data_IF_691137562474
#
_entry.id   IF_691137562474
#
_cell.length_a   1.000
_cell.length_b   1.000
_cell.length_c   1.000
_cell.angle_alpha   90.00
_cell.angle_beta   90.00
_cell.angle_gamma   90.00
#
_symmetry.space_group_name_H-M   'P 1'
#
loop_
_entity.id
_entity.type
_entity.pdbx_description
1 polymer ?
#
# COMPACT_ATOMS: atom_id res chain seq x y z
N UNK A 1 -0.28 -19.58 -0.17
CA UNK A 1 -0.25 -18.44 0.97
C UNK A 1 0.92 -18.33 2.41
N UNK A 2 0.80 -18.96 3.42
CA UNK A 2 1.54 -19.06 4.53
C UNK A 2 2.53 -20.01 4.15
N UNK A 3 2.97 -20.41 3.27
CA UNK A 3 4.09 -20.88 3.13
C UNK A 3 4.97 -20.26 2.13
N UNK A 4 4.34 -19.27 1.14
CA UNK A 4 5.01 -17.61 -0.09
C UNK A 4 5.60 -17.06 1.36
N UNK A 5 4.98 -16.79 2.59
CA UNK A 5 5.06 -15.77 3.35
C UNK A 5 6.76 -16.50 4.09
N UNK A 6 6.85 -18.00 4.04
CA UNK A 6 8.19 -18.65 4.90
C UNK A 6 9.23 -18.28 3.53
N UNK A 7 8.84 -18.56 2.43
CA UNK A 7 9.44 -18.78 1.35
C UNK A 7 10.32 -17.35 1.44
N UNK A 8 9.41 -16.19 1.17
CA UNK A 8 9.50 -14.73 1.01
C UNK A 8 10.97 -14.30 2.18
N UNK A 9 10.42 -14.51 3.34
CA UNK A 9 11.39 -14.43 4.60
C UNK A 9 12.80 -14.53 4.28
N UNK A 10 12.70 -16.33 4.08
CA UNK A 10 14.24 -16.78 3.94
C UNK A 10 14.95 -16.41 2.66
N UNK A 11 14.62 -16.11 1.41
CA UNK A 11 14.72 -15.52 0.47
C UNK A 11 15.41 -14.31 1.20
N UNK A 12 14.95 -12.93 1.32
CA UNK A 12 15.45 -11.77 2.03
C UNK A 12 16.62 -11.93 2.99
N UNK A 13 16.22 -12.96 3.82
CA UNK A 13 17.20 -13.15 4.50
C UNK A 13 18.47 -13.70 4.48
N UNK A 14 18.50 -14.34 3.26
CA UNK A 14 19.63 -14.92 2.13
C UNK A 14 20.12 -14.19 0.99
N UNK A 15 20.03 -13.04 0.68
CA UNK A 15 19.96 -12.30 -0.38
C UNK A 15 19.90 -10.89 -0.25
N UNK A 16 18.98 -10.48 0.59
CA UNK A 16 18.80 -8.90 0.40
C UNK A 16 20.16 -8.42 1.33
N UNK A 17 20.55 -6.93 0.59
CA UNK A 17 21.76 -6.71 1.49
C UNK A 17 21.72 -5.83 2.67
N UNK A 18 22.00 -5.47 3.80
CA UNK A 18 21.67 -4.57 5.09
C UNK A 18 20.38 -5.14 5.06
N UNK A 19 19.49 -6.25 5.34
CA UNK A 19 18.36 -6.69 5.84
C UNK A 19 17.80 -5.79 7.15
N UNK A 20 18.81 -5.66 7.84
CA UNK A 20 18.14 -5.07 9.35
C UNK A 20 18.46 -3.90 9.71
N UNK A 21 18.96 -3.27 8.18
CA UNK A 21 19.35 -1.79 8.54
C UNK A 21 18.54 -0.80 9.69
N UNK A 22 17.31 -0.85 8.85
CA UNK A 22 15.94 0.29 8.97
C UNK A 22 14.88 -0.94 10.28
N UNK A 23 14.95 -2.11 10.47
CA UNK A 23 14.38 -2.94 11.30
C UNK A 23 14.88 -3.92 11.71
N UNK A 24 15.63 -3.93 12.85
CA UNK A 24 16.35 -5.03 13.60
C UNK A 24 15.99 -6.52 13.35
N UNK A 25 16.42 -7.20 13.52
CA UNK A 25 16.09 -8.80 13.52
C UNK A 25 14.63 -9.19 14.70
N UNK A 26 15.04 -8.96 15.78
CA UNK A 26 13.64 -9.40 16.42
C UNK A 26 12.34 -8.76 16.00
N UNK A 27 12.56 -7.08 15.40
CA UNK A 27 11.01 -6.89 14.94
C UNK A 27 10.96 -7.54 13.83
N UNK A 28 12.02 -7.36 12.76
CA UNK A 28 11.53 -8.45 11.45
C UNK A 28 10.60 -9.12 11.72
N UNK A 29 11.19 -10.32 12.72
CA UNK A 29 10.79 -11.69 13.19
C UNK A 29 9.12 -11.54 12.89
N UNK A 30 9.01 -10.71 14.80
CA UNK A 30 7.75 -10.29 14.40
C UNK A 30 6.89 -9.64 13.42
N UNK A 31 7.11 -8.84 13.16
CA UNK A 31 6.52 -8.52 11.39
C UNK A 31 6.19 -10.29 11.06
N UNK A 32 6.93 -10.66 10.64
CA UNK A 32 6.81 -12.01 9.89
C UNK A 32 5.70 -13.09 10.30
N UNK A 33 5.83 -12.99 11.67
CA UNK A 33 5.15 -13.67 12.03
C UNK A 33 3.61 -13.47 12.12
N UNK A 34 3.88 -11.87 12.07
CA UNK A 34 2.40 -11.18 12.45
C UNK A 34 1.30 -11.91 10.89
N UNK A 35 2.37 -11.55 9.80
CA UNK A 35 2.26 -11.52 8.43
C UNK A 35 1.27 -13.09 8.42
N UNK A 36 1.56 -14.15 8.83
CA UNK A 36 1.66 -15.50 9.06
C UNK A 36 0.64 -15.92 9.72
N UNK A 37 0.43 -15.22 10.55
CA UNK A 37 -0.67 -15.81 11.59
C UNK A 37 -1.60 -14.55 11.13
N UNK A 38 -1.84 -13.32 10.44
CA UNK A 38 -2.47 -12.66 9.54
C UNK A 38 -3.58 -13.57 8.69
N UNK A 39 -2.89 -14.47 8.37
CA UNK A 39 -3.72 -15.28 7.09
C UNK A 39 -4.63 -16.34 7.79
N UNK A 40 -5.11 -16.49 8.70
CA UNK A 40 -6.28 -17.21 9.52
C UNK A 40 -7.76 -17.95 8.24
N UNK A 41 -8.12 -17.07 7.22
CA UNK A 41 -8.63 -17.53 5.73
C UNK A 41 -8.37 -17.28 4.51
N UNK A 42 -8.91 -18.00 3.78
CA UNK A 42 -8.45 -17.79 2.82
C UNK A 42 -8.80 -16.61 1.56
N UNK A 43 -7.87 -15.98 1.12
CA UNK A 43 -7.84 -14.97 0.79
C UNK A 43 -7.22 -15.01 -1.09
N UNK A 44 -7.84 -13.49 -1.66
CA UNK A 44 -7.27 -13.71 -2.94
C UNK A 44 -6.08 -13.12 -3.38
N UNK A 45 -5.86 -12.85 -4.49
CA UNK A 45 -4.28 -12.41 -4.73
C UNK A 45 -4.30 -10.99 -4.52
N UNK A 46 -4.87 -10.23 -5.11
CA UNK A 46 -5.21 -9.13 -4.07
C UNK A 46 -4.95 -8.33 -2.69
N UNK A 47 -5.84 -9.47 -2.06
CA UNK A 47 -5.61 -9.22 -0.18
C UNK A 47 -4.59 -10.24 0.20
N UNK A 48 -3.74 -10.88 -0.81
CA UNK A 48 -2.55 -10.84 -0.09
C UNK A 48 -1.28 -10.18 -0.66
N UNK A 49 -1.25 -9.52 -1.65
CA UNK A 49 -0.70 -8.64 -2.34
C UNK A 49 -0.22 -7.34 -1.21
N UNK A 50 -1.77 -6.89 -0.89
CA UNK A 50 -1.93 -6.20 0.09
C UNK A 50 -1.42 -6.35 1.54
N UNK A 51 -1.18 -7.39 1.82
CA UNK A 51 -0.18 -8.06 2.96
C UNK A 51 1.00 -7.59 3.16
N UNK A 52 1.40 -8.56 1.87
CA UNK A 52 3.01 -8.30 1.72
C UNK A 52 3.61 -7.40 1.34
N UNK A 53 2.81 -6.62 0.82
CA UNK A 53 3.65 -4.73 0.26
C UNK A 53 3.90 -4.61 1.71
N UNK A 54 3.42 -4.52 2.88
CA UNK A 54 4.05 -3.44 4.37
C UNK A 54 5.20 -3.96 4.05
N UNK A 55 6.36 -5.13 3.78
CA UNK A 55 7.23 -5.17 3.78
C UNK A 55 8.42 -3.95 3.50
N UNK A 56 7.78 -3.66 2.08
CA UNK A 56 8.47 -2.54 1.79
C UNK A 56 8.93 -1.31 2.58
N UNK A 57 7.99 -0.64 3.86
CA UNK A 57 8.57 -0.18 4.81
C UNK A 57 9.12 -0.41 6.06
N UNK A 58 9.21 -1.66 5.91
CA UNK A 58 10.30 -2.45 7.24
C UNK A 58 11.49 -2.70 6.62
N UNK A 59 11.91 -3.18 4.92
CA UNK A 59 12.90 -3.41 4.57
C UNK A 59 13.28 -1.64 4.10
N UNK A 60 12.81 -1.10 3.81
CA UNK A 60 13.24 0.27 3.99
C UNK A 60 14.23 0.91 2.56
N UNK A 61 13.76 -0.48 1.52
CA UNK A 61 14.58 -0.61 0.25
C UNK A 61 13.95 0.32 -1.13
N UNK A 62 14.23 0.86 -1.74
CA UNK A 62 13.79 1.89 -2.94
C UNK A 62 13.73 0.86 -3.86
N UNK A 63 14.89 -0.52 -3.77
CA UNK A 63 14.75 -1.75 -5.09
C UNK A 63 14.48 -2.86 -5.10
N UNK A 64 13.98 -2.92 -3.81
CA UNK A 64 12.83 -4.16 -3.45
C UNK A 64 11.76 -4.20 -3.27
N UNK A 65 11.00 -4.34 -4.72
CA UNK A 65 9.86 -4.47 -5.36
C UNK A 65 8.94 -5.83 -5.41
N UNK A 66 7.40 -5.77 -4.66
CA UNK A 66 6.56 -6.58 -4.81
C UNK A 66 5.81 -6.30 -5.88
N UNK A 67 5.69 -6.80 -6.68
CA UNK A 67 4.99 -6.58 -7.89
C UNK A 67 3.67 -7.86 -8.11
N UNK A 68 2.28 -7.10 -8.65
CA UNK A 68 1.02 -7.73 -8.73
C UNK A 68 1.51 -9.11 -9.87
N UNK A 69 0.96 -9.67 -10.11
CA UNK A 69 0.68 -11.01 -11.34
C UNK A 69 0.45 -10.32 -12.30
N UNK A 70 0.92 -10.77 -13.68
CA UNK A 70 0.18 -10.25 -15.00
C UNK A 70 -1.49 -9.81 -14.78
N UNK A 71 -2.21 -11.02 -14.67
CA UNK A 71 -3.28 -11.21 -14.24
C UNK A 71 -4.08 -10.31 -13.81
N UNK A 72 -3.64 -9.99 -12.36
CA UNK A 72 -3.45 -9.08 -11.76
C UNK A 72 -3.87 -7.33 -12.27
N UNK A 73 -3.09 -7.45 -12.89
CA UNK A 73 -2.37 -6.27 -13.09
C UNK A 73 -3.65 -5.82 -14.11
N UNK A 74 -3.76 -6.72 -15.27
CA UNK A 74 -4.89 -6.58 -16.45
C UNK A 74 -6.11 -6.23 -16.19
N UNK A 75 -6.82 -7.15 -14.74
CA UNK A 75 -7.98 -6.94 -14.32
C UNK A 75 -8.20 -5.51 -13.80
N UNK A 76 -6.70 -5.09 -13.23
CA UNK A 76 -7.08 -3.67 -12.77
C UNK A 76 -7.17 -2.65 -14.14
N UNK A 77 -6.60 -2.99 -15.18
CA UNK A 77 -6.55 -1.83 -15.74
C UNK A 77 -7.74 -1.97 -16.79
N UNK A 78 -8.45 -2.96 -16.95
CA UNK A 78 -9.24 -3.52 -17.91
C UNK A 78 -11.08 -3.04 -17.21
N UNK A 79 -10.76 -3.60 -15.58
CA UNK A 79 -12.11 -3.82 -14.93
C UNK A 79 -11.81 -2.93 -13.51
N UNK A 80 -10.88 -2.11 -13.51
CA UNK A 80 -10.69 -2.24 -12.20
C UNK A 80 -11.47 -0.54 -12.07
N UNK A 81 -12.51 -0.62 -10.64
CA UNK A 81 -13.23 0.88 -10.42
C UNK A 81 -12.28 1.81 -10.11
N UNK A 82 -11.58 2.68 -11.21
CA UNK A 82 -10.95 4.36 -10.67
C UNK A 82 -12.02 4.89 -10.53
N UNK A 83 -11.47 5.81 -9.46
CA UNK A 83 -11.77 7.23 -9.06
C UNK A 83 -11.39 8.25 -10.68
N UNK A 84 -12.74 8.79 -10.53
CA UNK A 84 -13.01 9.93 -11.77
C UNK A 84 -12.22 11.24 -10.96
N UNK A 85 -11.20 11.12 -10.77
CA UNK A 85 -10.45 12.44 -10.74
C UNK A 85 -8.78 11.82 -10.22
N UNK A 86 -8.51 13.00 -11.36
CA UNK A 86 -6.88 12.93 -10.22
C UNK A 86 -6.62 13.76 -8.87
N UNK A 87 -5.81 13.23 -8.51
CA UNK A 87 -5.55 14.11 -7.51
C UNK A 87 -3.91 14.27 -6.91
N UNK A 88 -3.69 15.24 -6.42
CA UNK A 88 -2.63 15.32 -5.85
C UNK A 88 -2.19 15.64 -4.11
N UNK A 89 -1.90 14.81 -3.56
CA UNK A 89 -0.71 15.05 -2.24
C UNK A 89 -0.41 16.07 -1.63
N UNK A 90 -0.43 17.22 -1.13
CA UNK A 90 0.14 18.01 -0.75
C UNK A 90 -0.13 19.01 0.83
N UNK A 91 0.50 18.60 1.62
CA UNK A 91 1.08 19.37 2.92
C UNK A 91 -0.34 18.24 3.70
N UNK A 92 -0.38 16.94 3.93
CA UNK A 92 -1.40 16.07 4.68
C UNK A 92 -2.55 15.97 3.93
N UNK A 93 -2.96 16.68 2.46
CA UNK A 93 -4.20 16.91 2.34
C UNK A 93 -4.26 16.97 0.44
N UNK A 94 -5.36 16.00 0.63
CA UNK A 94 -5.46 15.24 -1.31
C UNK A 94 -6.55 16.30 -1.84
N UNK A 95 -6.12 16.51 -2.72
CA UNK A 95 -6.81 17.96 -3.46
C UNK A 95 -6.93 17.59 -5.41
N UNK A 96 -8.47 17.75 -5.81
CA UNK A 96 -8.47 17.57 -6.78
C UNK A 96 -7.88 18.59 -7.91
N UNK A 97 -7.03 17.67 -8.92
CA UNK A 97 -6.74 18.42 -10.23
C UNK A 97 -7.49 18.22 -11.32
N UNK A 98 -7.84 17.17 -11.70
CA UNK A 98 -9.05 17.07 -12.70
C UNK A 98 -10.34 16.42 -12.23
N UNK A 99 -11.71 16.72 -12.86
CA UNK A 99 -12.71 15.81 -12.37
C UNK A 99 -13.21 15.55 -13.72
N UNK A 100 -13.02 13.95 -13.77
CA UNK A 100 -13.44 13.26 -14.93
C UNK A 100 -14.43 12.39 -14.64
N UNK A 101 -15.52 12.83 -14.00
CA UNK A 101 -16.72 12.41 -13.86
C UNK A 101 -17.92 13.32 -14.54
N UNK A 102 -18.93 12.85 -14.64
CA UNK A 102 -19.93 13.36 -14.78
C UNK A 102 -20.71 14.51 -13.91
N UNK A 103 -20.46 14.68 -12.92
CA UNK A 103 -20.83 15.35 -11.59
C UNK A 103 -19.59 16.82 -12.27
N UNK A 104 -20.36 17.60 -12.70
CA UNK A 104 -19.72 19.34 -12.76
C UNK A 104 -19.68 20.03 -10.87
N UNK A 105 -20.92 20.03 -10.18
CA UNK A 105 -20.47 20.05 -8.98
C UNK A 105 -19.15 20.46 -8.23
N UNK A 106 -18.48 19.03 -8.72
CA UNK A 106 -17.03 19.14 -7.80
C UNK A 106 -15.82 20.05 -8.86
N UNK A 107 -15.22 20.69 -7.87
CA UNK A 107 -14.36 21.87 -8.61
C UNK A 107 -13.13 21.29 -8.63
N UNK A 108 -12.00 21.81 -9.39
CA UNK A 108 -10.00 21.52 -8.98
C UNK A 108 -9.93 22.41 -7.94
N UNK A 109 -9.10 22.02 -7.35
CA UNK A 109 -8.57 22.55 -5.73
C UNK A 109 -9.66 22.22 -4.56
N UNK A 110 -10.22 21.77 -5.19
CA UNK A 110 -11.38 21.08 -4.08
C UNK A 110 -10.74 20.31 -3.17
N UNK A 111 -10.63 20.05 -1.93
CA UNK A 111 -9.89 18.66 -1.13
C UNK A 111 -10.70 17.77 -0.41
N UNK A 112 -10.80 16.86 -1.07
CA UNK A 112 -11.11 15.05 -0.53
C UNK A 112 -10.92 14.81 1.04
N UNK A 113 -11.67 15.26 2.09
CA UNK A 113 -11.51 14.89 3.27
C UNK A 113 -11.85 13.47 3.22
N UNK A 114 -12.75 12.71 2.86
CA UNK A 114 -13.38 10.91 2.84
C UNK A 114 -13.63 10.44 1.51
N UNK A 115 -13.32 9.46 1.41
CA UNK A 115 -13.44 8.71 0.04
C UNK A 115 -14.70 7.68 0.71
N UNK A 116 -15.68 7.21 0.37
CA UNK A 116 -16.93 6.44 1.18
C UNK A 116 -16.87 6.02 2.47
N UNK A 117 -16.87 7.34 3.16
CA UNK A 117 -16.73 7.59 4.14
C UNK A 117 -15.60 7.45 5.35
N UNK A 118 -14.56 6.96 4.31
CA UNK A 118 -13.21 7.05 5.19
C UNK A 118 -12.27 8.07 4.80
N UNK A 119 -11.81 8.66 6.65
CA UNK A 119 -10.86 10.16 6.13
C UNK A 119 -9.67 9.59 4.96
N UNK A 120 -9.41 10.64 4.19
CA UNK A 120 -8.04 10.57 3.13
C UNK A 120 -6.81 10.21 4.08
N UNK A 121 -6.66 11.00 4.92
CA UNK A 121 -5.68 11.05 5.67
C UNK A 121 -5.09 9.44 6.39
N UNK A 122 -6.46 8.64 6.63
CA UNK A 122 -6.73 7.06 6.74
C UNK A 122 -5.79 6.40 5.71
N UNK A 123 -6.61 6.80 4.41
CA UNK A 123 -6.37 6.02 3.31
C UNK A 123 -4.79 6.41 2.92
N UNK A 124 -4.22 7.36 2.63
CA UNK A 124 -2.84 7.82 2.47
C UNK A 124 -1.94 7.01 3.50
N UNK A 125 -2.08 7.29 4.65
CA UNK A 125 -1.37 6.50 5.45
C UNK A 125 -1.07 4.85 4.83
N UNK A 126 -2.62 4.61 5.19
CA UNK A 126 -2.19 2.93 4.65
C UNK A 126 -1.55 2.84 3.42
N UNK A 127 -1.96 2.98 2.17
CA UNK A 127 -1.46 3.56 0.84
C UNK A 127 -0.02 3.24 1.16
N UNK A 128 0.62 4.75 1.64
CA UNK A 128 2.03 4.98 2.05
C UNK A 128 2.84 3.86 2.91
N UNK A 129 2.09 3.28 3.25
CA UNK A 129 2.94 1.87 4.17
C UNK A 129 3.42 0.66 3.22
N UNK A 130 2.79 0.74 1.96
CA UNK A 130 2.79 -0.53 0.95
C UNK A 130 3.38 0.12 0.27
N UNK A 131 4.57 1.50 -0.01
CA UNK A 131 5.11 1.67 -0.96
C UNK A 131 6.77 1.76 -0.54
N UNK A 132 7.31 1.33 -1.44
CA UNK A 132 8.88 1.49 -1.64
C UNK A 132 9.32 2.85 -1.11
N UNK A 133 10.78 3.46 -0.45
CA UNK A 133 11.02 3.67 0.26
C UNK A 133 12.99 3.55 0.41
N UNK A 134 13.68 4.46 0.60
CA UNK A 134 14.55 4.69 1.11
C UNK A 134 14.61 5.25 2.35
N UNK A 135 14.84 4.28 3.61
CA UNK A 135 14.99 4.20 4.74
C UNK A 135 13.54 4.79 5.36
N UNK A 136 13.32 6.01 6.19
CA UNK A 136 12.43 6.74 6.52
C UNK A 136 11.57 7.73 5.45
N UNK A 137 12.05 8.08 4.44
CA UNK A 137 11.60 8.85 3.29
C UNK A 137 10.86 9.12 2.60
N UNK A 138 9.56 9.87 2.61
CA UNK A 138 8.70 9.92 1.85
C UNK A 138 7.88 10.25 0.73
N UNK A 139 8.98 11.20 0.65
CA UNK A 139 9.28 11.81 -0.56
C UNK A 139 8.47 10.76 -2.09
N UNK A 140 9.48 9.46 -1.95
CA UNK A 140 8.79 8.93 -3.04
C UNK A 140 7.73 7.78 -3.01
N UNK A 141 7.38 7.63 -1.95
CA UNK A 141 5.65 7.05 -1.44
C UNK A 141 5.10 8.04 -1.95
N UNK A 142 5.07 9.53 -1.47
CA UNK A 142 3.93 10.70 -1.61
C UNK A 142 4.01 10.56 -3.38
N UNK A 143 5.40 10.94 -4.10
CA UNK A 143 5.27 11.28 -5.28
C UNK A 143 4.61 9.81 -6.11
N UNK A 144 4.81 8.28 -6.04
CA UNK A 144 4.25 7.16 -6.59
C UNK A 144 2.79 7.50 -6.52
N UNK A 145 2.32 7.89 -5.54
CA UNK A 145 0.86 8.67 -5.11
C UNK A 145 0.41 9.58 -5.89
N UNK A 146 1.00 10.36 -5.82
CA UNK A 146 0.79 11.83 -7.24
C UNK A 146 0.37 10.88 -8.11
N UNK A 147 1.16 10.00 -8.88
CA UNK A 147 1.25 9.25 -10.03
C UNK A 147 0.00 8.11 -10.07
N UNK A 148 -0.08 7.83 -9.09
CA UNK A 148 -0.57 6.29 -9.01
C UNK A 148 -1.87 5.66 -8.49
N UNK A 149 -2.50 6.77 -7.61
CA UNK A 149 -3.24 7.02 -6.23
C UNK A 149 -4.77 5.94 -6.92
N UNK A 150 -4.93 6.46 -8.15
CA UNK A 150 -6.58 5.98 -8.81
C UNK A 150 -6.55 4.47 -8.59
N UNK A 151 -4.99 3.81 -9.11
CA UNK A 151 -4.93 2.35 -9.29
C UNK A 151 -4.48 1.82 -8.03
N UNK A 152 -3.83 2.47 -7.01
CA UNK A 152 -3.25 1.91 -5.83
C UNK A 152 -4.70 1.91 -5.01
N UNK A 153 -5.39 3.01 -5.04
CA UNK A 153 -6.83 2.84 -3.85
C UNK A 153 -7.31 1.85 -3.69
N UNK A 154 -7.00 0.41 -4.63
CA UNK A 154 -7.76 -0.58 -4.47
C UNK A 154 -6.78 -2.12 -3.62
N UNK A 155 -5.95 -1.45 -3.36
CA UNK A 155 -5.22 -2.39 -3.05
C UNK A 155 -5.14 -1.99 -1.17
N UNK A 156 -6.12 -1.07 -0.57
CA UNK A 156 -6.38 -0.83 0.56
C UNK A 156 -7.07 -2.07 1.31
N UNK A 157 -7.24 -2.25 2.20
CA UNK A 157 -7.69 -3.14 3.25
C UNK A 157 -9.07 -2.13 3.66
N UNK A 158 -9.95 -2.17 2.94
CA UNK A 158 -11.21 -1.92 3.37
C UNK A 158 -11.70 -2.49 4.88
N UNK A 159 -11.12 -1.55 6.16
CA UNK A 159 -11.54 -2.32 7.14
C UNK A 159 -11.05 -3.65 7.49
N UNK A 160 -10.47 -3.77 8.32
CA UNK A 160 -9.66 -4.88 9.24
C UNK A 160 -10.31 -4.11 10.60
N UNK A 161 -11.66 -4.95 11.15
CA UNK A 161 -11.14 -4.75 12.71
C UNK A 161 -9.66 -5.62 13.03
N UNK A 162 -8.37 -5.47 13.46
CA UNK A 162 -7.19 -6.11 13.54
C UNK A 162 -6.71 -6.15 12.84
N UNK A 163 -5.75 -5.97 12.48
CA UNK A 163 -4.12 -6.70 12.15
C UNK A 163 -3.14 -6.36 13.18
N UNK A 164 -3.03 -4.53 13.97
CA UNK A 164 -1.56 -4.84 14.52
C UNK A 164 -3.17 -4.20 15.84
N UNK A 165 -2.36 -4.88 16.97
CA UNK A 165 -2.94 -4.61 18.33
C UNK A 165 -2.09 -3.40 18.76
N UNK A 166 -2.69 -1.71 19.61
CA UNK A 166 -2.57 -0.42 19.74
C UNK A 166 -1.12 -1.55 20.86
N UNK A 167 -0.43 -0.46 20.85
CA UNK A 167 0.68 -0.72 22.22
C UNK A 167 0.63 0.61 22.45
#
# INVERSE_FOLDING_TARGET
MKADILFLKRKLEKIHPDLYRYTPRPAFKTFFDSLYYSINKPMNEQGFFSLITLLHAKTGDGHTMLLPSETMTNHTNTRGKLLPFTLTYIDGKLYIVENCSADSSIEKGEEIVKINGEKTAAIMSQLMARQIRDGYNQTYPIWILNHYFRGLLQFRVRSARSLFPRT
#
